data_IF_948719324973
#
_entry.id   IF_948719324973
#
_cell.length_a   1.000
_cell.length_b   1.000
_cell.length_c   1.000
_cell.angle_alpha   90.00
_cell.angle_beta   90.00
_cell.angle_gamma   90.00
#
_symmetry.space_group_name_H-M   'P 1'
#
loop_
_entity.id
_entity.type
_entity.pdbx_description
1 polymer ?
#
# COMPACT_ATOMS: atom_id res chain seq x y z
N UNK A 1 11.42 -64.06 33.91
CA UNK A 1 11.09 -64.98 32.24
C UNK A 1 10.55 -63.50 31.38
N UNK A 2 11.41 -63.59 30.71
CA UNK A 2 11.44 -63.41 28.88
C UNK A 2 10.11 -62.55 29.01
N UNK A 3 10.05 -61.59 27.94
CA UNK A 3 9.09 -60.29 27.29
C UNK A 3 10.08 -59.24 26.79
N UNK A 4 11.22 -59.11 25.66
CA UNK A 4 11.63 -58.52 25.01
C UNK A 4 10.59 -57.37 24.09
N UNK A 5 10.27 -56.37 23.53
CA UNK A 5 9.52 -55.49 22.68
C UNK A 5 10.09 -54.64 22.02
N UNK A 6 10.86 -55.27 20.95
CA UNK A 6 11.47 -53.97 19.58
C UNK A 6 10.37 -53.29 19.24
N UNK A 7 10.36 -52.07 18.96
CA UNK A 7 9.68 -51.07 18.02
C UNK A 7 11.03 -50.36 17.22
N UNK A 8 10.45 -49.86 16.17
CA UNK A 8 12.16 -50.09 14.99
C UNK A 8 12.26 -48.83 14.47
N UNK A 9 13.50 -48.55 13.89
CA UNK A 9 14.22 -47.90 13.51
C UNK A 9 13.12 -46.56 12.62
N UNK A 10 13.79 -45.37 12.99
CA UNK A 10 14.01 -44.00 12.36
C UNK A 10 14.73 -44.44 10.96
N UNK A 11 13.87 -45.03 9.54
CA UNK A 11 14.34 -44.36 8.21
C UNK A 11 14.77 -43.34 8.12
N UNK A 12 15.92 -42.65 7.79
CA UNK A 12 16.18 -41.58 7.32
C UNK A 12 16.37 -41.45 6.13
N UNK A 13 15.11 -41.06 5.73
CA UNK A 13 15.54 -40.53 3.97
C UNK A 13 16.05 -39.70 3.49
N UNK A 14 17.49 -40.04 2.91
CA UNK A 14 18.42 -39.51 2.25
C UNK A 14 17.56 -38.61 0.86
N UNK A 15 18.06 -37.43 0.78
CA UNK A 15 17.38 -36.83 -0.05
C UNK A 15 18.90 -36.31 -1.26
N UNK A 16 18.45 -36.77 -2.40
CA UNK A 16 19.23 -36.72 -3.82
C UNK A 16 19.53 -35.40 -3.94
N UNK A 17 20.70 -34.97 -4.73
CA UNK A 17 21.78 -33.71 -5.41
C UNK A 17 20.96 -33.64 -6.33
N UNK A 18 21.02 -32.27 -6.67
CA UNK A 18 20.39 -31.45 -7.88
C UNK A 18 21.92 -31.41 -8.28
N UNK A 19 22.09 -32.37 -9.54
CA UNK A 19 22.64 -31.88 -10.77
C UNK A 19 22.86 -30.27 -11.12
N UNK A 20 24.14 -30.27 -11.04
CA UNK A 20 24.18 -28.36 -11.84
C UNK A 20 24.84 -29.11 -13.64
N UNK A 21 23.99 -28.68 -14.08
CA UNK A 21 23.37 -28.54 -15.67
C UNK A 21 24.44 -27.37 -16.30
N UNK A 22 25.55 -27.63 -16.78
CA UNK A 22 26.52 -26.77 -17.54
C UNK A 22 26.14 -26.67 -18.91
N UNK A 23 26.62 -25.35 -19.54
CA UNK A 23 27.06 -24.98 -20.71
C UNK A 23 25.09 -24.91 -21.49
N UNK A 24 24.79 -23.27 -21.95
CA UNK A 24 24.58 -22.94 -23.25
C UNK A 24 25.18 -21.82 -23.79
N UNK A 25 26.02 -22.21 -24.50
CA UNK A 25 26.56 -20.66 -25.07
C UNK A 25 25.71 -20.12 -26.19
N UNK A 26 25.53 -18.81 -25.46
CA UNK A 26 24.65 -17.72 -26.22
C UNK A 26 25.52 -17.07 -27.34
N UNK A 27 25.59 -17.97 -28.85
CA UNK A 27 25.84 -17.01 -29.78
C UNK A 27 25.71 -15.42 -30.13
N UNK A 28 27.00 -14.88 -30.33
CA UNK A 28 27.20 -14.00 -30.60
C UNK A 28 26.60 -13.43 -32.18
N UNK A 29 25.44 -12.52 -31.73
CA UNK A 29 25.09 -11.66 -32.84
C UNK A 29 26.03 -10.41 -32.80
N UNK A 30 26.72 -10.17 -34.52
CA UNK A 30 26.61 -8.94 -34.64
C UNK A 30 26.27 -8.04 -34.88
N UNK A 31 26.17 -6.74 -33.65
CA UNK A 31 25.64 -5.73 -34.07
C UNK A 31 26.22 -5.07 -35.11
N UNK A 32 25.50 -5.02 -36.72
CA UNK A 32 26.18 -4.06 -37.64
C UNK A 32 26.03 -2.86 -37.34
N UNK A 33 27.14 -2.40 -37.36
CA UNK A 33 26.94 -0.59 -36.87
C UNK A 33 25.68 0.54 -37.32
N UNK A 34 25.28 0.84 -35.97
CA UNK A 34 24.59 1.87 -36.25
C UNK A 34 25.26 2.88 -36.39
N UNK A 35 25.63 3.82 -37.41
CA UNK A 35 26.56 5.11 -36.84
C UNK A 35 25.28 6.07 -36.69
N UNK A 36 26.23 6.67 -34.89
CA UNK A 36 25.75 7.38 -34.31
C UNK A 36 25.63 8.56 -35.04
N UNK A 37 24.88 9.35 -35.50
CA UNK A 37 24.58 10.57 -35.94
C UNK A 37 25.07 11.70 -34.54
N UNK A 38 26.33 12.42 -35.57
CA UNK A 38 26.46 13.70 -34.34
C UNK A 38 25.80 14.70 -33.66
N UNK A 39 24.93 14.22 -32.76
CA UNK A 39 24.29 15.28 -31.79
C UNK A 39 25.01 16.61 -32.30
N UNK A 40 24.64 17.13 -33.73
CA UNK A 40 24.58 18.85 -33.30
C UNK A 40 24.32 19.64 -32.43
N UNK A 41 25.51 19.93 -31.34
CA UNK A 41 24.97 20.51 -30.03
C UNK A 41 24.62 22.24 -30.26
N UNK A 42 23.77 22.84 -31.45
CA UNK A 42 23.77 24.05 -31.66
C UNK A 42 23.35 24.73 -30.47
N UNK A 43 24.32 25.36 -29.62
CA UNK A 43 24.22 26.25 -28.60
C UNK A 43 23.05 27.18 -29.29
N UNK A 44 22.48 26.92 -28.30
CA UNK A 44 21.03 27.98 -27.87
C UNK A 44 21.36 28.95 -27.32
N UNK A 45 21.94 30.34 -28.01
CA UNK A 45 22.13 31.40 -27.52
C UNK A 45 20.78 31.93 -26.96
N UNK A 46 20.89 31.67 -25.76
CA UNK A 46 19.82 32.60 -24.96
C UNK A 46 19.98 33.89 -24.03
N UNK A 47 19.21 34.90 -25.64
CA UNK A 47 19.01 36.10 -25.17
C UNK A 47 18.59 36.66 -23.48
N UNK A 48 18.86 36.86 -22.79
CA UNK A 48 18.65 37.44 -21.28
C UNK A 48 17.68 38.48 -21.89
N UNK A 49 16.52 38.96 -21.53
CA UNK A 49 16.26 40.10 -21.87
C UNK A 49 16.39 40.80 -20.54
N UNK A 50 16.77 41.88 -20.77
CA UNK A 50 16.85 43.43 -19.88
C UNK A 50 15.59 43.56 -19.93
N UNK A 51 15.04 43.66 -18.67
CA UNK A 51 14.20 44.41 -17.75
C UNK A 51 13.84 44.02 -16.66
N UNK A 52 14.60 44.94 -15.48
CA UNK A 52 13.32 44.95 -14.12
C UNK A 52 12.27 45.48 -14.37
N UNK A 53 11.49 44.89 -13.62
CA UNK A 53 9.51 45.16 -13.85
C UNK A 53 9.31 44.64 -12.00
N UNK A 54 9.37 45.39 -11.04
CA UNK A 54 8.27 45.55 -10.14
C UNK A 54 8.39 44.24 -9.46
N UNK A 55 8.95 44.01 -8.31
CA UNK A 55 9.09 43.00 -7.24
C UNK A 55 7.79 42.89 -6.74
N UNK A 56 6.16 43.47 -6.30
CA UNK A 56 5.64 43.95 -5.65
C UNK A 56 4.24 43.10 -6.33
N UNK A 57 3.87 42.73 -7.45
CA UNK A 57 2.78 42.30 -8.00
C UNK A 57 2.82 40.82 -8.66
N UNK A 58 3.45 40.24 -7.58
CA UNK A 58 2.79 39.07 -6.88
C UNK A 58 2.13 38.48 -6.25
N UNK A 59 2.19 39.11 -5.07
CA UNK A 59 1.02 39.25 -3.75
C UNK A 59 0.16 38.43 -3.82
N UNK A 60 -0.33 36.71 -3.58
CA UNK A 60 -1.16 36.29 -3.81
C UNK A 60 -2.59 36.81 -2.75
N UNK A 61 -3.16 36.76 -3.61
CA UNK A 61 -4.54 37.65 -3.18
C UNK A 61 -5.19 37.05 -1.87
N UNK A 62 -4.94 37.36 -0.88
CA UNK A 62 -6.15 36.62 0.21
C UNK A 62 -7.39 35.96 -0.32
N UNK A 63 -7.48 34.58 -0.86
CA UNK A 63 -8.67 34.12 -1.18
C UNK A 63 -9.64 34.26 0.11
N UNK A 64 -10.45 35.05 -0.24
CA UNK A 64 -11.53 35.07 0.08
C UNK A 64 -12.23 33.34 0.39
N UNK A 65 -12.34 33.23 2.00
CA UNK A 65 -12.19 31.97 2.67
C UNK A 65 -14.24 31.87 1.60
N UNK A 66 -14.44 30.60 0.81
CA UNK A 66 -15.75 30.82 0.48
C UNK A 66 -16.27 29.88 1.55
N UNK A 67 -17.49 30.76 1.79
CA UNK A 67 -18.32 30.17 2.99
C UNK A 67 -18.98 28.81 2.43
N UNK A 68 -18.83 28.69 1.11
CA UNK A 68 -19.22 27.17 0.46
C UNK A 68 -18.32 25.77 0.94
N UNK A 69 -17.25 26.07 1.95
CA UNK A 69 -16.36 25.44 2.59
C UNK A 69 -17.25 24.64 3.70
N UNK A 70 -17.68 25.23 4.19
CA UNK A 70 -18.51 25.31 5.37
C UNK A 70 -19.65 24.22 4.96
N UNK A 71 -20.67 24.23 4.27
CA UNK A 71 -21.51 23.28 4.00
C UNK A 71 -21.06 22.06 3.66
N UNK A 72 -19.25 21.84 2.97
CA UNK A 72 -19.34 20.59 2.68
C UNK A 72 -18.85 19.62 3.87
N UNK A 73 -18.65 20.38 4.94
CA UNK A 73 -18.01 19.72 6.17
C UNK A 73 -19.37 19.39 7.02
N UNK A 74 -20.49 19.38 6.91
CA UNK A 74 -21.75 19.00 7.31
C UNK A 74 -22.16 17.84 7.52
N UNK A 75 -21.71 16.99 6.31
CA UNK A 75 -22.05 15.53 6.22
C UNK A 75 -20.73 14.88 5.45
N UNK A 76 -19.60 14.96 5.85
CA UNK A 76 -19.07 14.24 5.55
C UNK A 76 -18.12 12.76 6.42
N UNK A 77 -18.64 12.01 6.09
CA UNK A 77 -18.09 10.38 6.54
C UNK A 77 -16.91 10.32 6.93
N UNK A 78 -16.41 9.63 7.80
CA UNK A 78 -14.73 9.69 8.32
C UNK A 78 -15.12 8.07 8.75
N UNK A 79 -13.23 8.05 8.20
CA UNK A 79 -12.82 6.39 8.50
C UNK A 79 -11.90 6.58 9.44
N UNK A 80 -12.14 5.65 10.45
CA UNK A 80 -11.38 5.67 11.53
C UNK A 80 -10.27 4.45 11.94
N UNK A 81 -9.42 3.69 12.50
CA UNK A 81 -8.95 2.44 13.02
C UNK A 81 -8.99 2.29 14.74
N UNK A 82 -9.69 1.15 14.59
CA UNK A 82 -9.49 0.54 16.19
C UNK A 82 -8.90 -0.41 16.15
N UNK A 83 -7.76 -0.52 16.94
CA UNK A 83 -6.85 -1.61 17.18
C UNK A 83 -7.20 -2.58 18.09
N UNK A 84 -6.55 -3.82 17.83
CA UNK A 84 -6.76 -4.74 18.62
C UNK A 84 -6.44 -6.12 17.64
N UNK A 85 -6.62 -7.31 18.52
CA UNK A 85 -6.58 -8.38 17.71
C UNK A 85 -8.22 -9.33 17.87
N UNK A 86 -9.22 -8.85 16.96
CA UNK A 86 -10.61 -8.90 16.87
C UNK A 86 -10.65 -9.88 15.56
N UNK A 87 -12.08 -10.73 15.71
CA UNK A 87 -12.66 -11.46 14.83
C UNK A 87 -13.53 -10.68 14.15
N UNK A 88 -14.04 -10.99 13.71
CA UNK A 88 -14.87 -10.40 12.26
C UNK A 88 -16.25 -9.85 13.05
N UNK A 89 -16.92 -10.39 13.85
CA UNK A 89 -18.07 -10.27 14.71
C UNK A 89 -17.60 -9.06 15.87
N UNK A 90 -16.29 -9.43 16.67
CA UNK A 90 -15.87 -8.21 17.79
C UNK A 90 -15.82 -7.37 16.78
N UNK A 91 -15.13 -7.30 15.64
CA UNK A 91 -14.93 -5.65 14.68
C UNK A 91 -15.91 -4.89 14.56
N UNK A 92 -17.11 -5.79 14.22
CA UNK A 92 -18.14 -5.36 14.42
C UNK A 92 -19.48 -4.36 15.51
N UNK A 93 -18.85 -5.11 16.58
CA UNK A 93 -18.86 -4.64 18.31
C UNK A 93 -18.24 -3.70 18.32
N UNK A 94 -16.99 -3.77 17.93
CA UNK A 94 -15.92 -2.10 18.20
C UNK A 94 -16.53 -1.37 17.74
N UNK A 95 -16.87 -1.28 16.44
CA UNK A 95 -17.71 0.07 15.64
C UNK A 95 -18.64 0.36 16.01
N UNK A 96 -19.72 -0.48 16.58
CA UNK A 96 -21.17 -0.37 17.06
C UNK A 96 -20.90 0.49 18.73
N UNK A 97 -20.00 -0.10 19.36
CA UNK A 97 -19.38 0.75 20.50
C UNK A 97 -19.05 2.43 20.04
N UNK A 98 -19.05 2.17 19.70
CA UNK A 98 -18.21 3.57 19.32
C UNK A 98 -19.53 4.96 17.91
N UNK A 99 -20.47 4.68 17.79
CA UNK A 99 -21.63 5.03 17.07
C UNK A 99 -21.31 4.52 15.51
N UNK A 100 -20.70 3.72 15.42
CA UNK A 100 -20.26 3.98 13.85
C UNK A 100 -20.23 2.08 13.85
N UNK A 101 -20.42 1.93 11.82
CA UNK A 101 -20.19 0.77 11.24
C UNK A 101 -18.49 -0.20 10.66
N UNK A 102 -18.29 -0.95 10.94
CA UNK A 102 -17.59 -1.30 9.68
C UNK A 102 -17.59 -0.49 8.80
N UNK A 103 -16.34 0.16 8.34
CA UNK A 103 -16.75 0.39 7.17
C UNK A 103 -16.16 -0.49 6.10
N UNK A 104 -17.23 -0.33 4.73
CA UNK A 104 -17.10 -0.66 3.49
C UNK A 104 -15.77 -0.69 2.54
N UNK A 105 -15.32 -1.15 1.70
CA UNK A 105 -14.18 -1.23 1.17
C UNK A 105 -13.93 0.44 0.45
N UNK A 106 -15.38 0.82 -0.23
CA UNK A 106 -14.93 2.21 -0.85
C UNK A 106 -15.04 3.19 0.34
N UNK A 107 -15.27 3.33 1.63
CA UNK A 107 -15.39 4.42 2.49
C UNK A 107 -13.48 4.37 2.50
N UNK A 108 -12.98 2.96 3.23
CA UNK A 108 -11.41 2.72 2.98
C UNK A 108 -10.82 3.60 1.87
N UNK A 109 -10.89 2.93 0.81
CA UNK A 109 -10.29 3.99 -0.96
C UNK A 109 -10.70 5.51 -0.73
N UNK A 110 -11.99 6.13 -0.04
CA UNK A 110 -12.19 7.06 -0.24
C UNK A 110 -11.42 7.84 0.79
N UNK A 111 -11.59 7.02 2.03
CA UNK A 111 -10.31 7.61 3.26
C UNK A 111 -8.88 7.83 2.87
N UNK A 112 -8.28 7.22 1.89
CA UNK A 112 -6.95 6.88 1.54
C UNK A 112 -6.81 8.03 0.60
N UNK A 113 -7.59 8.42 -0.53
CA UNK A 113 -7.46 8.88 -1.11
C UNK A 113 -7.62 10.39 -1.52
N UNK A 114 -8.56 10.65 -0.92
CA UNK A 114 -9.23 12.07 -0.87
C UNK A 114 -8.75 12.77 0.48
N UNK A 115 -8.77 11.84 1.59
CA UNK A 115 -8.60 11.95 3.17
C UNK A 115 -6.83 11.80 3.83
N UNK A 116 -6.65 11.08 3.28
CA UNK A 116 -4.68 11.28 3.29
C UNK A 116 -4.47 9.81 4.03
N UNK A 117 -5.13 8.76 4.36
CA UNK A 117 -5.55 7.96 5.71
C UNK A 117 -4.41 6.95 5.65
N UNK A 118 -3.31 7.02 6.20
CA UNK A 118 -2.29 6.20 6.42
C UNK A 118 -2.44 5.60 7.23
N UNK A 119 -2.24 4.05 7.45
CA UNK A 119 -2.18 3.24 8.61
C UNK A 119 -1.84 1.77 8.41
N UNK A 120 -0.71 1.63 8.96
CA UNK A 120 -0.03 0.38 9.04
C UNK A 120 -0.22 -1.33 9.02
N UNK A 121 -1.71 -0.99 9.65
CA UNK A 121 -2.14 -2.29 10.60
C UNK A 121 -3.63 -2.55 9.43
N UNK A 122 -3.57 -4.35 9.09
CA UNK A 122 -4.41 -4.89 9.04
C UNK A 122 -6.01 -4.78 9.28
N UNK A 123 -7.12 -4.28 9.06
CA UNK A 123 -8.11 -3.81 9.30
C UNK A 123 -9.39 -4.37 8.80
N UNK A 124 -10.10 -5.45 9.47
CA UNK A 124 -11.49 -5.92 8.86
C UNK A 124 -12.11 -4.95 8.03
N UNK A 125 -13.00 -5.05 7.04
CA UNK A 125 -13.97 -4.13 6.44
C UNK A 125 -15.47 -5.47 6.41
N UNK A 126 -16.43 -4.73 5.88
CA UNK A 126 -17.54 -5.12 5.95
C UNK A 126 -17.98 -6.05 4.86
N UNK A 127 -16.88 -6.08 3.84
CA UNK A 127 -17.00 -7.48 3.23
C UNK A 127 -16.16 -8.90 3.28
N UNK A 128 -15.63 -8.80 5.10
CA UNK A 128 -14.95 -9.88 5.53
C UNK A 128 -13.36 -9.70 5.23
N UNK A 129 -12.87 -8.92 3.96
CA UNK A 129 -11.92 -8.93 4.19
C UNK A 129 -11.49 -8.26 5.00
N UNK A 130 -9.37 -8.19 4.88
CA UNK A 130 -8.67 -7.54 5.87
C UNK A 130 -7.71 -6.16 4.88
N UNK A 131 -7.63 -5.28 4.89
CA UNK A 131 -6.69 -3.96 4.02
C UNK A 131 -5.96 -3.54 5.28
N UNK A 132 -5.59 -2.23 4.37
CA UNK A 132 -4.51 -1.56 5.04
C UNK A 132 -4.13 0.00 3.74
N UNK A 133 -4.40 0.87 4.51
CA UNK A 133 -3.55 1.69 3.52
C UNK A 133 -2.91 2.41 4.02
N UNK A 134 -2.09 2.66 2.24
CA UNK A 134 -0.30 2.86 3.00
C UNK A 134 -0.32 4.45 1.42
N UNK A 135 -0.15 5.70 2.47
CA UNK A 135 0.09 6.89 1.47
C UNK A 135 1.42 7.34 1.58
N UNK A 136 2.72 7.10 2.50
CA UNK A 136 3.60 6.89 2.70
C UNK A 136 4.46 5.96 2.22
N UNK A 137 4.64 4.77 1.61
CA UNK A 137 5.89 3.35 1.34
C UNK A 137 6.48 3.77 2.44
N UNK A 138 6.74 2.52 2.70
CA UNK A 138 7.70 2.24 4.05
C UNK A 138 8.03 0.81 4.13
N UNK A 139 9.41 0.52 3.97
CA UNK A 139 9.54 -1.10 4.18
C UNK A 139 8.99 -2.03 5.48
N UNK A 140 8.51 -1.76 6.42
CA UNK A 140 7.80 -2.45 7.24
C UNK A 140 5.86 -2.60 7.13
N UNK A 141 5.79 -2.22 5.83
CA UNK A 141 4.35 -1.66 5.89
C UNK A 141 3.77 -1.77 4.13
N UNK A 142 4.00 -3.72 3.94
CA UNK A 142 3.54 -4.19 2.80
C UNK A 142 4.61 -4.12 1.66
N UNK A 143 5.77 -3.41 2.02
CA UNK A 143 7.03 -3.80 1.10
C UNK A 143 7.13 -3.02 -0.33
N UNK A 144 6.27 -2.51 -0.69
CA UNK A 144 5.70 -2.03 -2.43
C UNK A 144 6.47 -0.44 -1.69
N UNK A 145 6.84 0.29 -3.69
CA UNK A 145 7.31 1.25 -3.01
C UNK A 145 6.44 2.32 -3.46
N UNK A 146 5.63 2.29 -3.93
CA UNK A 146 3.83 3.10 -4.18
C UNK A 146 2.88 3.01 -3.31
N UNK A 147 2.70 4.22 -3.57
CA UNK A 147 1.02 4.00 -2.31
C UNK A 147 -0.27 3.31 -2.40
N UNK A 148 -0.97 2.85 -1.59
CA UNK A 148 -2.02 2.02 -2.18
C UNK A 148 -3.00 1.51 -0.92
N UNK A 149 -3.99 0.79 -1.55
CA UNK A 149 -4.13 0.07 -0.06
C UNK A 149 -4.25 -1.04 -0.47
N UNK A 150 -3.23 -1.46 0.61
CA UNK A 150 -2.77 -3.49 0.55
C UNK A 150 -4.14 -3.83 1.24
N UNK A 151 -3.86 -5.93 0.47
CA UNK A 151 -4.96 -6.61 1.46
C UNK A 151 -4.35 -7.95 1.77
N UNK A 152 -4.78 -8.41 2.68
CA UNK A 152 -4.27 -9.57 3.16
C UNK A 152 -5.60 -10.81 2.71
N UNK A 153 -6.42 -10.14 1.95
CA UNK A 153 -7.87 -11.14 1.50
C UNK A 153 -9.02 -11.49 2.26
N UNK A 154 -9.40 -12.60 2.86
CA UNK A 154 -10.15 -12.87 3.30
C UNK A 154 -9.82 -13.87 4.34
N UNK A 155 -9.18 -13.60 5.61
CA UNK A 155 -8.73 -14.64 6.35
C UNK A 155 -10.04 -15.07 7.60
N UNK A 156 -9.83 -16.17 7.86
CA UNK A 156 -11.13 -16.86 8.88
C UNK A 156 -11.69 -16.04 9.54
N UNK A 157 -13.22 -15.55 9.91
CA UNK A 157 -13.57 -14.80 10.32
C UNK A 157 -13.51 -14.94 12.08
N UNK A 158 -13.63 -16.04 11.92
CA UNK A 158 -13.58 -16.41 13.61
C UNK A 158 -12.37 -16.43 14.50
N UNK A 159 -11.17 -15.93 13.50
CA UNK A 159 -9.70 -15.49 14.07
C UNK A 159 -9.25 -14.28 14.21
N UNK A 160 -9.04 -13.95 15.88
CA UNK A 160 -8.79 -12.79 16.30
C UNK A 160 -6.98 -12.55 15.93
N UNK A 161 -7.18 -12.04 15.16
CA UNK A 161 -5.70 -11.56 14.65
C UNK A 161 -5.72 -10.05 13.98
N UNK A 162 -6.57 -9.07 13.80
CA UNK A 162 -6.72 -7.86 13.25
C UNK A 162 -7.64 -6.84 13.90
N UNK A 163 -7.27 -5.80 13.67
CA UNK A 163 -7.93 -4.63 13.91
C UNK A 163 -9.35 -4.45 13.29
N UNK A 164 -9.95 -3.21 13.21
CA UNK A 164 -10.68 -2.95 12.39
C UNK A 164 -10.96 -1.33 12.12
N UNK A 165 -11.34 -1.41 10.51
CA UNK A 165 -11.92 0.47 10.29
C UNK A 165 -13.31 0.58 10.01
N UNK A 166 -13.66 1.80 10.99
CA UNK A 166 -15.03 2.11 11.23
C UNK A 166 -15.29 2.97 10.74
N UNK A 167 -16.50 3.66 10.34
CA UNK A 167 -17.15 4.49 9.30
C UNK A 167 -18.13 5.13 9.66
N UNK A 168 -18.30 6.47 10.77
CA UNK A 168 -19.16 6.92 10.79
C UNK A 168 -19.46 8.11 9.97
N UNK A 169 -20.79 8.55 10.04
CA UNK A 169 -21.51 9.48 9.27
C UNK A 169 -21.57 11.07 10.05
#
# INVERSE_FOLDING_TARGET
MRGAGRTPGHLRAAVPGMDRGAGLVQRGLAARGIRALPCAYRACSVRRPRSAGDPQLWAPRPEARPLRRLLFHLHAGHVFFVPGRLTLSEAQAACRRRGAVVAKVGHLYAAWKFSGLDQCDGGWLADGSVRFPITTPRPRCGGLPDPGVRSFGFPQPQRASYGTYCYSE
#
